data_IF_751795953740
#
_entry.id   IF_751795953740
#
_cell.length_a   1.000
_cell.length_b   1.000
_cell.length_c   1.000
_cell.angle_alpha   90.00
_cell.angle_beta   90.00
_cell.angle_gamma   90.00
#
_symmetry.space_group_name_H-M   'P 1'
#
loop_
_entity.id
_entity.type
_entity.pdbx_description
1 polymer ?
#
# COMPACT_ATOMS: atom_id res chain seq x y z
N UNK A 1 -20.57 28.62 6.96
CA UNK A 1 -20.23 27.81 7.35
C UNK A 1 -19.49 27.14 5.40
N UNK A 2 -18.03 27.97 5.85
CA UNK A 2 -17.38 27.43 4.34
C UNK A 2 -16.98 26.17 4.17
N UNK A 3 -17.26 25.75 3.40
CA UNK A 3 -16.58 23.91 3.51
C UNK A 3 -15.13 24.20 3.17
N UNK A 4 -14.85 23.28 4.22
CA UNK A 4 -13.10 22.84 3.56
C UNK A 4 -13.00 22.69 2.15
N UNK A 5 -11.60 23.81 2.20
CA UNK A 5 -11.27 23.63 0.69
C UNK A 5 -10.09 21.81 0.98
N UNK A 6 -11.05 21.10 0.61
CA UNK A 6 -10.31 19.89 -0.08
C UNK A 6 -9.87 19.97 -1.26
N UNK A 7 -9.33 20.16 -1.86
CA UNK A 7 -9.40 19.25 -2.90
C UNK A 7 -7.49 19.61 -4.04
N UNK A 8 -6.90 20.06 -3.73
CA UNK A 8 -5.75 20.38 -5.08
C UNK A 8 -4.89 19.61 -4.89
N UNK A 9 -5.03 18.68 -4.21
CA UNK A 9 -2.92 18.45 -3.49
C UNK A 9 -3.54 16.38 -4.58
N UNK A 10 -4.66 16.05 -5.00
CA UNK A 10 -4.11 14.85 -5.52
C UNK A 10 -3.85 14.90 -6.36
N UNK A 11 -3.03 14.90 -6.57
CA UNK A 11 -2.41 14.51 -8.68
C UNK A 11 -2.55 12.79 -9.05
N UNK A 12 -3.71 12.75 -9.73
CA UNK A 12 -3.61 10.93 -10.24
C UNK A 12 -2.54 10.97 -11.27
N UNK A 13 -1.80 9.94 -11.62
CA UNK A 13 -0.72 9.65 -12.31
C UNK A 13 -2.00 9.20 -13.98
N UNK A 14 -1.47 9.52 -14.87
CA UNK A 14 -2.00 9.27 -16.03
C UNK A 14 -1.97 7.97 -16.47
N UNK A 15 -2.63 7.11 -16.92
CA UNK A 15 -2.93 5.77 -17.43
C UNK A 15 -1.24 5.46 -17.81
N UNK A 16 -0.80 6.26 -18.78
CA UNK A 16 1.08 5.45 -18.75
C UNK A 16 1.88 5.69 -18.28
N UNK A 17 1.50 6.41 -16.63
CA UNK A 17 2.75 6.40 -15.76
C UNK A 17 2.40 5.64 -14.47
N UNK A 18 1.48 4.43 -14.69
CA UNK A 18 1.10 3.62 -13.85
C UNK A 18 2.15 2.60 -13.79
N UNK A 19 2.71 1.87 -12.61
CA UNK A 19 3.14 1.01 -12.59
C UNK A 19 3.22 -0.10 -13.56
N UNK A 20 4.08 -0.53 -14.05
CA UNK A 20 4.28 -1.84 -15.63
C UNK A 20 3.63 -3.43 -14.77
N UNK A 21 3.87 -3.26 -13.60
CA UNK A 21 3.74 -4.62 -12.55
C UNK A 21 2.86 -4.29 -11.46
N UNK A 22 1.81 -5.30 -12.06
CA UNK A 22 0.49 -5.68 -11.16
C UNK A 22 0.97 -5.63 -9.17
N UNK A 23 2.41 -6.35 -9.10
CA UNK A 23 2.92 -6.34 -7.92
C UNK A 23 4.62 -6.81 -8.29
N UNK A 24 5.04 -5.51 -7.27
CA UNK A 24 6.36 -5.46 -6.98
C UNK A 24 7.18 -6.09 -5.88
N UNK A 25 8.41 -6.01 -6.02
CA UNK A 25 9.18 -6.91 -4.48
C UNK A 25 9.92 -5.46 -4.13
N UNK A 26 9.37 -5.07 -3.14
CA UNK A 26 10.12 -3.95 -2.47
C UNK A 26 11.62 -4.06 -1.65
N UNK A 27 11.30 -5.54 -0.94
CA UNK A 27 12.18 -5.78 -0.41
C UNK A 27 12.03 -7.26 -0.32
N UNK A 28 13.48 -8.56 -0.23
CA UNK A 28 13.57 -9.85 -0.38
C UNK A 28 11.71 -10.37 0.58
N UNK A 29 11.11 -10.74 -0.20
CA UNK A 29 9.55 -11.18 -0.06
C UNK A 29 8.56 -10.54 0.63
N UNK A 30 8.99 -8.79 0.71
CA UNK A 30 7.71 -8.19 0.77
C UNK A 30 7.23 -7.35 -0.61
N UNK A 31 6.18 -7.00 -0.99
CA UNK A 31 5.64 -6.72 -1.97
C UNK A 31 4.96 -5.47 -1.97
N UNK A 32 5.06 -4.81 -2.78
CA UNK A 32 3.95 -3.88 -2.71
C UNK A 32 2.62 -4.09 -3.96
N UNK A 33 1.59 -3.97 -4.18
CA UNK A 33 0.79 -4.10 -5.29
C UNK A 33 -0.39 -3.25 -5.30
N UNK A 34 -1.41 -3.51 -6.43
CA UNK A 34 -2.76 -3.29 -6.91
C UNK A 34 -3.34 -4.37 -7.24
N UNK A 35 -4.79 -3.94 -7.40
CA UNK A 35 -5.65 -5.33 -8.11
C UNK A 35 -5.69 -4.84 -9.32
N UNK A 36 -6.54 -5.93 -10.14
CA UNK A 36 -6.71 -5.79 -11.58
C UNK A 36 -8.13 -4.80 -11.65
N UNK A 37 -8.64 -4.09 -10.89
CA UNK A 37 -9.98 -3.17 -11.67
C UNK A 37 -8.95 -1.77 -11.49
N UNK A 38 -8.13 -1.53 -11.78
CA UNK A 38 -7.35 -0.22 -11.51
C UNK A 38 -8.02 0.93 -12.56
N UNK A 39 -9.26 0.85 -13.10
CA UNK A 39 -9.29 1.32 -14.01
C UNK A 39 -10.26 1.48 -15.35
N UNK A 40 -10.99 0.34 -14.94
CA UNK A 40 -11.56 0.00 -15.91
C UNK A 40 -11.87 0.25 -17.39
N UNK A 41 -10.64 -0.30 -17.59
CA UNK A 41 -9.99 0.28 -19.37
C UNK A 41 -9.45 -1.32 -19.76
N UNK A 42 -9.92 -1.96 -20.53
CA UNK A 42 -10.00 -3.23 -20.83
C UNK A 42 -8.57 -3.35 -21.31
N UNK A 43 -8.19 -2.31 -22.10
CA UNK A 43 -6.44 -2.50 -22.96
C UNK A 43 -5.75 -2.67 -21.59
N UNK A 44 -5.80 -2.18 -20.77
CA UNK A 44 -4.81 -2.42 -19.56
C UNK A 44 -4.54 -3.59 -18.92
N UNK A 45 -5.81 -4.27 -18.92
CA UNK A 45 -6.03 -5.76 -18.58
C UNK A 45 -5.09 -6.77 -19.80
N UNK A 46 -5.58 -6.57 -21.04
CA UNK A 46 -5.15 -7.10 -21.94
C UNK A 46 -3.40 -7.23 -21.95
N UNK A 47 -3.19 -6.01 -21.93
CA UNK A 47 -1.09 -5.71 -21.57
C UNK A 47 -0.08 -6.39 -20.88
N UNK A 48 -1.76 -6.49 -19.67
CA UNK A 48 -0.91 -7.41 -18.28
C UNK A 48 -1.07 -8.71 -18.39
N UNK A 49 -1.85 -9.11 -19.44
CA UNK A 49 -2.03 -10.96 -19.34
C UNK A 49 -2.27 -11.36 -17.31
N UNK A 50 -3.12 -10.62 -17.27
CA UNK A 50 -3.53 -10.82 -15.72
C UNK A 50 -4.93 -10.79 -15.32
N UNK A 51 -5.70 -10.75 -16.45
CA UNK A 51 -7.27 -10.51 -16.31
C UNK A 51 -7.71 -11.84 -15.09
N UNK A 52 -8.22 -11.83 -14.56
CA UNK A 52 -8.93 -13.04 -13.60
C UNK A 52 -7.76 -14.17 -13.01
N UNK A 53 -6.20 -12.89 -12.53
CA UNK A 53 -5.18 -13.65 -11.67
C UNK A 53 -5.92 -14.06 -10.36
N UNK A 54 -6.20 -14.85 -9.78
CA UNK A 54 -6.37 -15.19 -8.40
C UNK A 54 -5.13 -15.37 -7.71
N UNK A 55 -5.05 -14.67 -6.85
CA UNK A 55 -3.86 -14.46 -5.59
C UNK A 55 -3.69 -16.12 -5.02
N UNK A 56 -2.61 -17.22 -5.34
CA UNK A 56 -3.14 -18.47 -4.58
C UNK A 56 -1.58 -18.50 -3.87
N UNK A 57 -1.39 -19.48 -2.85
CA UNK A 57 -0.21 -19.77 -1.82
C UNK A 57 1.09 -20.19 -3.04
N UNK A 58 0.68 -20.12 -4.23
CA UNK A 58 2.20 -20.05 -4.77
C UNK A 58 3.10 -18.61 -5.29
N UNK A 59 1.53 -17.52 -5.43
CA UNK A 59 1.99 -16.46 -5.22
C UNK A 59 2.40 -15.67 -3.99
N UNK A 60 1.86 -15.69 -2.87
CA UNK A 60 1.73 -14.91 -1.61
C UNK A 60 1.60 -16.13 -0.32
N UNK A 61 2.76 -16.14 1.01
CA UNK A 61 1.83 -16.57 2.18
C UNK A 61 0.61 -15.96 2.51
N UNK A 62 1.11 -14.50 2.62
CA UNK A 62 0.03 -13.42 2.99
C UNK A 62 -0.19 -12.24 2.48
N UNK A 63 -1.36 -11.93 2.42
CA UNK A 63 -1.95 -10.86 1.36
C UNK A 63 -2.79 -9.68 2.70
N UNK A 64 -1.86 -8.28 2.79
CA UNK A 64 -3.16 -7.56 3.32
C UNK A 64 -3.67 -6.38 2.04
N UNK A 65 -4.72 -6.17 2.37
CA UNK A 65 -5.89 -5.58 1.53
C UNK A 65 -6.43 -4.44 1.82
N UNK A 66 -5.80 -3.64 1.37
CA UNK A 66 -6.44 -2.38 1.61
C UNK A 66 -7.66 -1.54 1.11
N UNK A 67 -7.89 -2.44 -0.07
CA UNK A 67 -9.40 -1.86 -1.04
C UNK A 67 -10.42 -3.12 -0.83
N UNK A 68 -11.95 -2.33 -0.53
CA UNK A 68 -12.65 -3.03 -0.12
C UNK A 68 -13.20 -4.02 -1.14
N UNK A 69 -13.39 -3.73 -2.48
CA UNK A 69 -13.67 -4.44 -3.82
C UNK A 69 -12.85 -5.34 -4.33
N UNK A 70 -11.50 -5.38 -3.96
CA UNK A 70 -10.25 -6.36 -4.14
C UNK A 70 -10.72 -7.97 -4.36
N UNK A 71 -10.92 -8.71 -5.39
CA UNK A 71 -11.32 -9.98 -5.41
C UNK A 71 -10.49 -10.60 -4.08
N UNK A 72 -10.57 -11.33 -3.67
CA UNK A 72 -10.28 -12.42 -2.66
C UNK A 72 -8.92 -13.21 -2.93
N UNK A 73 -8.41 -13.48 -2.15
CA UNK A 73 -7.30 -14.18 -2.31
C UNK A 73 -7.81 -15.91 -2.19
N UNK A 74 -7.16 -16.68 -3.03
CA UNK A 74 -7.44 -18.10 -2.88
C UNK A 74 -7.33 -17.98 -1.27
N UNK A 75 -8.24 -19.38 -0.82
CA UNK A 75 -8.82 -19.91 0.43
C UNK A 75 -7.69 -20.51 1.12
N UNK A 76 -6.45 -20.76 0.56
CA UNK A 76 -5.16 -20.78 1.37
C UNK A 76 -4.28 -20.17 1.74
N UNK A 77 -4.41 -18.73 1.15
CA UNK A 77 -3.99 -17.69 1.55
C UNK A 77 -4.26 -17.00 2.64
N UNK A 78 -3.20 -16.56 3.51
CA UNK A 78 -3.75 -15.97 4.74
C UNK A 78 -4.19 -14.10 4.34
N UNK A 79 -5.49 -14.00 4.29
CA UNK A 79 -5.64 -12.76 3.64
C UNK A 79 -5.94 -11.77 4.90
N UNK A 80 -5.68 -10.78 5.21
CA UNK A 80 -6.16 -9.65 6.55
C UNK A 80 -6.64 -8.32 5.18
N UNK A 81 -8.02 -8.26 5.38
CA UNK A 81 -8.78 -7.00 4.55
C UNK A 81 -9.02 -6.04 5.58
N UNK A 82 -8.48 -4.65 5.42
CA UNK A 82 -8.97 -3.20 6.09
C UNK A 82 -9.26 -2.23 4.69
N UNK A 83 -10.54 -2.12 4.86
CA UNK A 83 -10.47 -1.20 3.60
C UNK A 83 -10.78 0.44 4.56
N UNK A 84 -10.01 1.19 3.92
CA UNK A 84 -9.90 2.40 4.16
C UNK A 84 -9.90 3.65 2.95
N UNK A 85 -10.15 5.04 3.72
CA UNK A 85 -10.77 5.82 2.29
C UNK A 85 -8.47 6.58 1.55
N UNK A 86 -8.41 6.66 0.32
CA UNK A 86 -7.90 7.35 -0.25
C UNK A 86 -8.08 8.93 -0.54
N UNK A 87 -7.64 9.47 1.01
CA UNK A 87 -7.96 10.52 1.51
C UNK A 87 -7.07 11.18 2.55
N UNK A 88 -7.45 12.26 3.13
CA UNK A 88 -6.70 13.04 4.47
C UNK A 88 -6.85 12.06 5.37
N UNK A 89 -5.68 11.53 6.08
CA UNK A 89 -6.05 10.49 7.95
C UNK A 89 -6.43 11.66 8.58
N UNK A 90 -7.39 12.81 8.65
CA UNK A 90 -7.82 13.69 9.12
C UNK A 90 -9.55 13.35 9.83
N UNK A 91 -9.94 12.60 9.03
CA UNK A 91 -11.44 12.26 8.84
C UNK A 91 -11.94 11.21 9.39
N UNK A 92 -10.70 10.19 9.55
CA UNK A 92 -10.56 8.84 9.90
C UNK A 92 -9.67 8.82 10.99
N UNK A 93 -9.32 8.18 12.48
CA UNK A 93 -8.27 8.14 12.87
C UNK A 93 -8.23 6.11 12.87
N UNK A 94 -7.33 6.12 11.43
CA UNK A 94 -6.92 4.72 11.41
C UNK A 94 -5.68 4.05 11.94
N UNK A 95 -4.86 5.24 12.85
CA UNK A 95 -3.53 4.93 13.35
C UNK A 95 -3.52 3.44 14.41
N UNK A 96 -4.51 3.90 15.06
CA UNK A 96 -4.77 2.71 16.19
C UNK A 96 -5.19 1.27 15.47
N UNK A 97 -5.65 0.95 14.52
CA UNK A 97 -5.94 -0.14 13.82
C UNK A 97 -4.89 -0.40 12.74
N UNK A 98 -4.28 0.50 11.98
CA UNK A 98 -3.23 0.05 11.54
C UNK A 98 -1.79 -0.07 12.23
N UNK A 99 -1.53 0.07 13.04
CA UNK A 99 -0.87 -0.14 14.04
C UNK A 99 -0.65 -1.60 14.01
N UNK A 100 -1.45 -2.47 14.44
CA UNK A 100 -1.91 -4.15 14.99
C UNK A 100 -1.63 -4.58 13.07
N UNK A 101 -2.23 -4.15 12.39
CA UNK A 101 -1.80 -4.87 11.10
C UNK A 101 -0.72 -4.45 10.52
N UNK A 102 0.24 -3.30 11.02
CA UNK A 102 1.63 -3.28 10.62
C UNK A 102 2.31 -4.30 11.00
N UNK A 103 2.03 -4.39 12.48
CA UNK A 103 2.98 -5.11 13.41
C UNK A 103 2.88 -6.54 13.11
N UNK A 104 1.65 -6.84 12.54
CA UNK A 104 1.43 -8.38 11.47
C UNK A 104 1.95 -8.45 10.46
N UNK A 105 1.87 -8.13 9.64
CA UNK A 105 2.76 -7.64 8.47
C UNK A 105 4.17 -7.47 8.50
N UNK A 106 4.74 -7.18 9.37
CA UNK A 106 5.95 -6.96 9.54
C UNK A 106 6.44 -8.45 10.68
N UNK A 107 5.61 -8.84 11.34
CA UNK A 107 6.06 -10.26 12.55
C UNK A 107 6.15 -11.11 10.94
N UNK A 108 5.19 -11.35 9.70
CA UNK A 108 4.90 -12.27 8.84
C UNK A 108 5.97 -12.28 8.35
N UNK A 109 6.40 -10.93 7.75
CA UNK A 109 7.47 -10.91 6.37
C UNK A 109 8.72 -11.49 7.17
N UNK A 110 9.17 -10.81 8.40
CA UNK A 110 10.06 -11.13 9.34
C UNK A 110 10.31 -12.84 9.58
N UNK A 111 9.02 -13.05 9.95
CA UNK A 111 9.20 -15.05 9.69
C UNK A 111 9.79 -15.80 8.39
N UNK A 112 9.77 -14.91 7.31
CA UNK A 112 10.54 -15.51 6.23
C UNK A 112 9.25 -16.03 4.87
N UNK A 113 7.85 -14.97 5.33
CA UNK A 113 6.82 -15.61 4.74
C UNK A 113 6.83 -14.51 3.24
N UNK A 114 6.49 -14.93 2.37
CA UNK A 114 5.92 -14.37 1.44
C UNK A 114 4.87 -13.16 1.16
N UNK A 115 4.47 -11.73 1.62
CA UNK A 115 4.07 -11.17 1.97
C UNK A 115 3.71 -10.30 0.81
N UNK A 116 2.46 -9.77 0.61
CA UNK A 116 1.85 -8.56 -0.25
C UNK A 116 0.84 -7.79 0.33
N UNK A 117 1.20 -6.60 0.27
CA UNK A 117 0.51 -5.15 0.80
C UNK A 117 0.11 -4.68 -0.47
N UNK A 118 -1.66 -4.90 -0.95
CA UNK A 118 -1.89 -4.70 -1.49
C UNK A 118 -3.57 -3.44 -1.58
N UNK A 119 -3.73 -2.45 -2.56
CA UNK A 119 -4.73 -1.72 -2.58
C UNK A 119 -5.07 -1.63 -4.07
N UNK A 120 -5.86 -0.67 -4.80
CA UNK A 120 -6.54 -0.68 -5.46
C UNK A 120 -5.49 -0.42 -6.97
N UNK A 121 -4.66 0.87 -6.69
CA UNK A 121 -4.00 1.22 -7.86
C UNK A 121 -2.34 0.12 -7.40
N UNK A 122 -2.44 0.44 -6.01
CA UNK A 122 -1.00 -0.28 -5.04
C UNK A 122 -0.05 1.22 -4.98
N UNK A 123 -0.23 2.12 -4.93
CA UNK A 123 0.27 3.65 -4.87
C UNK A 123 0.27 4.47 -3.33
N UNK A 124 -0.92 4.34 -3.04
CA UNK A 124 -1.14 4.74 -1.81
C UNK A 124 -1.84 4.88 -0.38
N UNK A 125 -2.62 4.11 -0.81
CA UNK A 125 -3.33 3.34 0.90
C UNK A 125 -1.95 1.52 0.89
N UNK A 126 -1.57 1.24 0.19
CA UNK A 126 -0.45 0.25 0.14
C UNK A 126 0.48 1.06 0.89
N UNK A 127 0.84 1.84 -0.24
CA UNK A 127 2.02 2.87 -0.18
C UNK A 127 2.31 3.54 1.51
N UNK A 128 1.46 3.78 2.12
CA UNK A 128 1.53 4.57 3.50
C UNK A 128 1.33 3.19 4.39
N UNK A 129 1.14 1.64 4.78
CA UNK A 129 1.00 0.50 4.83
C UNK A 129 2.46 0.31 4.84
N UNK A 130 3.12 0.22 3.74
CA UNK A 130 4.47 -0.26 3.31
C UNK A 130 5.63 0.54 3.61
N UNK A 131 5.08 1.55 3.87
CA UNK A 131 6.45 2.66 4.47
C UNK A 131 6.24 2.28 5.82
N UNK A 132 5.05 2.33 6.48
CA UNK A 132 4.66 1.81 8.08
C UNK A 132 5.46 0.85 8.54
N UNK A 133 5.67 -0.33 7.53
CA UNK A 133 6.03 -1.54 7.85
C UNK A 133 7.51 -1.63 7.78
N UNK A 134 8.08 -0.68 6.58
CA UNK A 134 9.39 -0.71 6.79
C UNK A 134 10.08 0.99 7.87
N UNK A 135 9.08 1.59 8.25
CA UNK A 135 9.67 2.26 9.70
C UNK A 135 9.73 1.18 10.79
N UNK A 136 8.79 0.53 10.78
CA UNK A 136 9.14 -0.56 12.02
C UNK A 136 10.32 -1.24 12.00
N UNK A 137 10.88 -1.14 10.45
CA UNK A 137 12.12 -2.42 10.34
C UNK A 137 13.36 -1.41 10.65
N UNK A 138 13.03 -0.26 10.60
CA UNK A 138 13.95 0.85 11.34
C UNK A 138 14.39 1.83 9.96
N UNK A 139 13.85 1.70 8.94
CA UNK A 139 14.08 2.77 7.73
C UNK A 139 13.45 4.21 8.49
N UNK A 140 14.05 5.27 8.11
CA UNK A 140 13.37 6.54 8.43
C UNK A 140 12.23 7.07 7.41
N UNK A 141 11.58 7.45 7.43
CA UNK A 141 10.42 8.03 6.82
C UNK A 141 10.85 8.58 5.47
N UNK A 142 11.61 9.42 4.92
CA UNK A 142 12.00 9.40 3.60
C UNK A 142 12.65 8.59 2.75
N UNK A 143 13.24 7.38 3.49
CA UNK A 143 14.06 6.79 2.97
C UNK A 143 12.92 5.40 2.46
N UNK A 144 12.33 5.25 3.07
CA UNK A 144 11.32 4.11 2.93
C UNK A 144 10.58 4.71 1.14
N UNK A 145 10.36 5.99 1.91
CA UNK A 145 8.93 6.63 0.45
C UNK A 145 10.51 6.48 -0.85
N UNK A 146 11.70 6.61 -0.68
CA UNK A 146 12.77 6.90 -1.60
C UNK A 146 12.78 5.65 -2.16
N UNK A 147 12.85 4.46 -1.12
CA UNK A 147 12.88 2.82 -2.28
C UNK A 147 11.92 2.08 -2.51
N UNK A 148 10.31 2.89 -2.14
CA UNK A 148 9.07 2.18 -2.66
C UNK A 148 9.35 2.97 -4.28
N UNK A 149 9.55 4.57 -4.18
CA UNK A 149 9.61 5.27 -5.23
C UNK A 149 10.50 4.48 -6.79
N UNK A 150 11.82 4.27 -5.63
CA UNK A 150 12.64 3.64 -6.92
C UNK A 150 12.20 2.53 -6.97
N UNK A 151 11.68 1.23 -6.63
CA UNK A 151 11.26 0.02 -6.82
C UNK A 151 10.09 -0.23 -7.66
N UNK A 152 8.85 0.58 -7.16
CA UNK A 152 7.66 0.61 -8.28
C UNK A 152 7.71 1.66 -9.22
N UNK A 153 7.59 3.04 -8.54
CA UNK A 153 6.88 3.97 -9.17
C UNK A 153 7.24 5.25 -8.64
N UNK A 154 7.56 6.38 -9.48
CA UNK A 154 7.58 7.33 -8.62
C UNK A 154 6.43 8.02 -8.21
N UNK A 155 5.23 7.85 -8.54
CA UNK A 155 3.87 7.98 -8.20
C UNK A 155 3.60 7.29 -6.65
N UNK A 156 4.11 6.51 -6.09
CA UNK A 156 4.24 5.87 -5.21
C UNK A 156 4.21 7.06 -4.21
N UNK A 157 2.60 7.07 -3.02
CA UNK A 157 2.20 8.28 -2.29
C UNK A 157 2.22 9.47 -3.23
N UNK A 158 1.46 9.47 -3.98
CA UNK A 158 1.04 10.50 -4.88
C UNK A 158 -0.21 11.26 -4.02
N UNK A 159 -0.85 10.70 -3.02
CA UNK A 159 -2.17 11.34 -2.28
C UNK A 159 -0.49 12.17 -0.92
N UNK A 160 -0.52 13.15 -1.30
CA UNK A 160 0.60 13.73 -0.37
C UNK A 160 -0.31 14.19 0.89
N UNK A 161 -1.10 14.18 1.05
CA UNK A 161 -1.64 13.72 2.89
C UNK A 161 -1.13 12.69 3.14
N UNK A 162 -0.78 11.40 2.64
CA UNK A 162 -0.19 10.58 3.46
C UNK A 162 1.34 10.59 3.43
N UNK A 163 1.73 11.26 2.31
CA UNK A 163 3.39 11.40 2.43
C UNK A 163 4.29 12.28 3.11
N UNK A 164 3.34 13.89 3.95
CA UNK A 164 3.13 14.70 4.21
C UNK A 164 3.01 13.67 6.39
N UNK A 165 1.93 12.99 6.27
CA UNK A 165 1.92 12.49 7.45
C UNK A 165 3.30 11.60 7.74
N UNK A 166 3.41 10.97 6.70
CA UNK A 166 5.30 9.48 7.21
C UNK A 166 6.07 10.89 7.71
N UNK A 167 6.07 12.30 6.61
CA UNK A 167 7.61 12.96 6.83
C UNK A 167 7.61 13.95 8.17
N UNK A 168 6.07 13.90 8.65
CA UNK A 168 6.13 14.85 10.06
C UNK A 168 5.94 14.02 10.79
N UNK A 169 6.19 12.66 10.82
CA UNK A 169 6.36 12.12 12.17
C UNK A 169 7.27 11.98 13.39
N UNK A 170 6.87 12.99 14.67
CA UNK A 170 7.38 13.21 15.85
C UNK A 170 8.33 11.87 15.94
N UNK A 171 9.18 11.72 16.98
CA UNK A 171 10.11 10.97 17.67
C UNK A 171 9.32 9.90 18.39
N UNK A 172 8.17 10.73 19.38
CA UNK A 172 7.19 9.85 20.08
C UNK A 172 6.21 9.32 19.04
N UNK A 173 5.62 9.74 18.06
CA UNK A 173 5.17 8.45 17.03
C UNK A 173 6.19 7.14 16.28
N UNK A 174 7.54 8.20 15.79
CA UNK A 174 8.13 7.10 15.41
C UNK A 174 8.41 5.65 16.43
N UNK A 175 8.63 6.26 17.55
CA UNK A 175 8.96 5.24 18.46
C UNK A 175 7.28 4.20 18.74
N UNK A 176 6.36 4.93 18.10
CA UNK A 176 4.97 3.89 18.50
C UNK A 176 5.48 3.31 17.35
N UNK A 177 5.50 3.47 16.52
CA UNK A 177 5.62 2.79 14.64
C UNK A 177 6.84 1.64 14.84
N UNK A 178 8.17 1.92 15.34
CA UNK A 178 8.72 1.16 15.84
C UNK A 178 9.15 -0.07 17.18
N UNK A 179 8.44 -0.21 17.86
CA UNK A 179 8.04 -1.13 19.01
C UNK A 179 6.38 -1.49 18.85
#
# INVERSE_FOLDING_TARGET
>A
MTSPKHIDEFIRPRHNELPNELWTETLPNLWQGGTLDVWGNEDWFEQANIIGKEITKKDFDCVYTFYASAEPADWFVKELRFGFYDSALTDFDPVENLLDIVKMAHKDWKSGKKVLIRCQAGLNRSGIVMALVLIRDGYEPADAIKLMRDKRSSWVLCNKNFERYLLNLTDEQLAIWRN
#
